data_IF_336280720748
#
_entry.id   IF_336280720748
#
_cell.length_a   1.000
_cell.length_b   1.000
_cell.length_c   1.000
_cell.angle_alpha   90.00
_cell.angle_beta   90.00
_cell.angle_gamma   90.00
#
_symmetry.space_group_name_H-M   'P 1'
#
loop_
_entity.id
_entity.type
_entity.pdbx_description
1 polymer ?
#
# COMPACT_ATOMS: atom_id res chain seq x y z
N UNK A 1 1.80 -36.41 -47.19
CA UNK A 1 0.93 -36.69 -46.44
C UNK A 1 0.17 -35.37 -45.97
N UNK A 2 -1.09 -35.27 -45.84
CA UNK A 2 -1.77 -33.95 -45.42
C UNK A 2 -1.96 -33.72 -44.33
N UNK A 3 -1.17 -32.92 -43.75
CA UNK A 3 -1.35 -32.71 -41.61
C UNK A 3 -3.50 -32.41 -41.72
N UNK A 4 -3.37 -33.16 -40.90
CA UNK A 4 -4.70 -33.41 -40.32
C UNK A 4 -5.09 -31.77 -39.60
N UNK A 5 -6.10 -31.61 -39.35
CA UNK A 5 -6.25 -30.46 -38.48
C UNK A 5 -5.91 -30.58 -36.90
N UNK A 6 -6.20 -31.80 -36.32
CA UNK A 6 -5.82 -32.37 -35.29
C UNK A 6 -4.13 -32.33 -34.83
N UNK A 7 -3.60 -32.65 -36.07
CA UNK A 7 -2.41 -32.43 -35.92
C UNK A 7 -1.52 -30.57 -35.80
N UNK A 8 -2.09 -29.60 -36.62
CA UNK A 8 -2.32 -28.30 -36.42
C UNK A 8 -2.85 -28.11 -35.24
N UNK A 9 -3.90 -28.06 -34.55
CA UNK A 9 -4.41 -28.10 -33.36
C UNK A 9 -3.37 -28.40 -32.23
N UNK A 10 -2.91 -29.58 -32.51
CA UNK A 10 -1.84 -29.95 -31.26
C UNK A 10 -0.20 -29.35 -31.42
N UNK A 11 0.20 -29.25 -32.38
CA UNK A 11 1.44 -28.44 -32.92
C UNK A 11 0.90 -26.68 -32.11
N UNK A 12 0.00 -25.95 -32.61
CA UNK A 12 -0.25 -24.84 -32.09
C UNK A 12 -0.14 -24.46 -30.46
N UNK A 13 -1.19 -25.83 -29.62
CA UNK A 13 -0.79 -25.98 -28.28
C UNK A 13 -0.11 -26.39 -27.63
N UNK A 14 0.93 -27.18 -28.12
CA UNK A 14 2.32 -27.44 -27.56
C UNK A 14 3.89 -26.64 -28.45
N UNK A 15 3.53 -25.62 -29.11
CA UNK A 15 4.71 -24.83 -29.90
C UNK A 15 5.37 -24.01 -28.26
N UNK A 16 4.71 -23.88 -27.36
CA UNK A 16 5.23 -22.58 -26.24
C UNK A 16 5.48 -23.10 -24.99
N UNK A 17 5.40 -24.54 -24.98
CA UNK A 17 5.67 -25.63 -24.01
C UNK A 17 7.78 -25.42 -23.81
N UNK A 18 7.76 -25.96 -22.60
CA UNK A 18 9.10 -26.13 -22.48
C UNK A 18 9.62 -27.77 -22.60
N UNK A 19 10.65 -27.90 -23.47
CA UNK A 19 10.88 -28.92 -24.10
C UNK A 19 10.76 -30.44 -22.95
N UNK A 20 10.54 -30.24 -22.20
CA UNK A 20 10.30 -31.81 -21.25
C UNK A 20 9.03 -32.05 -20.68
N UNK A 21 8.32 -30.98 -21.08
CA UNK A 21 6.65 -30.92 -20.97
C UNK A 21 5.78 -31.04 -22.07
N UNK A 22 6.73 -30.75 -22.91
CA UNK A 22 6.26 -31.11 -24.49
C UNK A 22 5.76 -32.08 -25.30
N UNK A 23 6.36 -33.02 -25.36
CA UNK A 23 6.81 -34.65 -25.30
C UNK A 23 5.05 -35.19 -24.77
N UNK A 24 5.06 -34.97 -23.55
CA UNK A 24 4.15 -36.04 -22.76
C UNK A 24 2.67 -35.01 -22.67
N UNK A 25 2.90 -33.62 -22.71
CA UNK A 25 1.78 -32.80 -23.31
C UNK A 25 0.80 -33.45 -24.24
N UNK A 26 1.79 -33.44 -25.64
CA UNK A 26 1.35 -33.95 -27.10
C UNK A 26 1.21 -35.10 -26.99
N UNK A 27 1.52 -36.02 -26.10
CA UNK A 27 1.11 -37.18 -26.41
C UNK A 27 -0.35 -37.62 -25.45
N UNK A 28 -0.54 -36.31 -24.95
CA UNK A 28 -1.41 -36.65 -23.78
C UNK A 28 -2.88 -36.22 -24.83
N UNK A 29 -2.87 -34.77 -25.33
CA UNK A 29 -3.82 -34.22 -25.95
C UNK A 29 -3.41 -35.09 -27.33
N UNK A 30 -2.50 -36.13 -28.40
CA UNK A 30 -3.25 -36.55 -29.00
C UNK A 30 -3.94 -38.14 -28.85
N UNK A 31 -3.61 -38.42 -27.29
CA UNK A 31 -4.62 -39.50 -27.25
C UNK A 31 -6.46 -38.82 -26.69
N UNK A 32 -6.28 -37.90 -25.92
CA UNK A 32 -7.55 -37.61 -25.80
C UNK A 32 -8.50 -37.09 -26.77
N UNK A 33 -8.05 -36.39 -27.71
CA UNK A 33 -8.57 -36.21 -28.94
C UNK A 33 -8.87 -37.54 -29.94
N UNK A 34 -8.01 -38.35 -30.37
CA UNK A 34 -8.47 -39.53 -30.65
C UNK A 34 -9.55 -40.21 -30.06
N UNK A 35 -9.80 -40.34 -28.82
CA UNK A 35 -10.45 -41.33 -27.80
C UNK A 35 -12.36 -40.01 -28.54
N UNK A 36 -12.17 -38.88 -28.22
CA UNK A 36 -13.10 -38.10 -28.48
C UNK A 36 -13.86 -37.79 -29.49
N UNK A 37 -13.25 -38.49 -30.56
CA UNK A 37 -13.42 -37.88 -32.38
C UNK A 37 -14.14 -39.75 -32.52
N UNK A 38 -13.57 -40.69 -31.93
CA UNK A 38 -13.75 -41.98 -31.96
C UNK A 38 -14.56 -42.23 -31.60
N UNK A 39 -15.23 -41.93 -30.43
CA UNK A 39 -16.79 -42.01 -29.43
C UNK A 39 -17.89 -41.48 -30.59
N UNK A 40 -17.68 -40.17 -31.39
CA UNK A 40 -18.53 -39.35 -31.52
C UNK A 40 -19.13 -40.41 -33.44
N UNK A 41 -17.51 -40.82 -33.79
CA UNK A 41 -17.70 -41.59 -35.11
C UNK A 41 -18.71 -43.21 -34.70
N UNK A 42 -18.57 -43.78 -33.47
CA UNK A 42 -19.25 -44.98 -33.34
C UNK A 42 -21.00 -44.48 -32.99
N UNK A 43 -21.08 -42.53 -32.80
CA UNK A 43 -22.60 -42.14 -32.88
C UNK A 43 -22.95 -41.98 -34.26
N UNK A 44 -22.27 -42.42 -35.20
CA UNK A 44 -22.42 -42.47 -36.69
C UNK A 44 -22.49 -40.96 -37.26
N UNK A 45 -21.34 -40.19 -36.76
CA UNK A 45 -20.90 -39.00 -36.81
C UNK A 45 -19.96 -39.13 -37.96
N UNK A 46 -19.94 -38.62 -39.10
CA UNK A 46 -18.62 -38.48 -40.07
C UNK A 46 -17.37 -38.03 -39.73
N UNK A 47 -16.31 -38.62 -39.70
CA UNK A 47 -15.15 -38.26 -38.89
C UNK A 47 -14.64 -36.92 -39.29
N UNK A 48 -14.95 -36.26 -40.39
CA UNK A 48 -14.58 -34.73 -39.92
C UNK A 48 -15.07 -33.80 -39.67
N UNK A 49 -16.61 -34.35 -39.89
CA UNK A 49 -17.22 -33.57 -38.77
C UNK A 49 -17.09 -33.65 -37.27
N UNK A 50 -16.95 -35.32 -37.05
CA UNK A 50 -16.48 -34.87 -35.87
C UNK A 50 -14.94 -34.47 -34.78
N UNK A 51 -14.24 -34.56 -35.62
CA UNK A 51 -12.75 -33.95 -35.66
C UNK A 51 -12.96 -32.46 -35.74
N UNK A 52 -13.63 -31.85 -35.95
CA UNK A 52 -14.35 -30.09 -36.13
C UNK A 52 -15.03 -29.80 -35.03
N UNK A 53 -15.74 -30.84 -34.77
CA UNK A 53 -17.02 -30.78 -33.24
C UNK A 53 -15.50 -30.80 -32.42
N UNK A 54 -15.44 -31.57 -31.91
CA UNK A 54 -13.95 -31.82 -30.36
C UNK A 54 -12.83 -30.64 -30.68
N UNK A 55 -12.50 -30.47 -31.71
CA UNK A 55 -11.75 -29.21 -31.49
C UNK A 55 -11.88 -28.02 -31.61
N UNK A 56 -13.51 -27.65 -31.74
CA UNK A 56 -14.13 -26.69 -31.38
C UNK A 56 -14.71 -26.42 -29.88
N UNK A 57 -14.88 -27.81 -29.22
CA UNK A 57 -15.25 -27.60 -28.05
C UNK A 57 -14.27 -27.69 -27.07
N UNK A 58 -13.27 -28.10 -27.46
CA UNK A 58 -11.51 -27.59 -26.75
C UNK A 58 -11.16 -26.26 -26.75
N UNK A 59 -11.79 -25.64 -27.76
CA UNK A 59 -11.54 -23.99 -27.47
C UNK A 59 -9.97 -23.29 -28.11
N UNK A 60 -9.69 -22.80 -27.83
CA UNK A 60 -8.85 -21.74 -28.74
C UNK A 60 -7.32 -22.19 -28.08
N UNK A 61 -6.24 -23.19 -29.31
CA UNK A 61 -5.18 -23.76 -28.46
C UNK A 61 -4.47 -22.96 -27.77
N UNK A 62 -4.10 -21.35 -28.08
CA UNK A 62 -3.65 -20.36 -27.49
C UNK A 62 -4.08 -20.69 -25.87
N UNK A 63 -5.40 -20.39 -25.75
CA UNK A 63 -5.81 -20.88 -24.03
C UNK A 63 -5.57 -22.26 -23.25
N UNK A 64 -5.81 -22.61 -23.93
CA UNK A 64 -5.86 -24.77 -23.61
C UNK A 64 -3.75 -24.75 -23.27
N UNK A 65 -2.95 -24.36 -24.15
CA UNK A 65 -1.40 -24.09 -24.17
C UNK A 65 -1.41 -23.50 -22.62
N UNK A 66 -2.16 -21.97 -22.45
CA UNK A 66 -1.68 -21.39 -21.72
C UNK A 66 -2.09 -22.34 -19.51
N UNK A 67 -2.95 -23.39 -19.92
CA UNK A 67 -3.17 -24.18 -18.37
C UNK A 67 -2.34 -25.29 -18.89
N UNK A 68 -1.75 -25.56 -19.58
CA UNK A 68 -0.23 -26.03 -19.24
C UNK A 68 1.24 -25.61 -19.33
N UNK A 69 1.00 -24.64 -19.77
CA UNK A 69 2.63 -23.98 -19.75
C UNK A 69 2.83 -23.66 -18.06
N UNK A 70 3.46 -24.06 -17.79
CA UNK A 70 4.19 -23.29 -16.31
C UNK A 70 4.52 -22.48 -16.43
N UNK A 71 4.90 -21.36 -17.26
CA UNK A 71 4.93 -20.35 -17.74
C UNK A 71 3.41 -19.61 -18.02
N UNK A 72 3.19 -19.40 -16.57
CA UNK A 72 1.72 -18.02 -16.72
C UNK A 72 1.47 -16.80 -17.64
N UNK A 73 1.15 -16.64 -18.70
CA UNK A 73 1.08 -14.94 -18.97
C UNK A 73 0.49 -14.14 -18.40
N UNK A 74 0.36 -14.11 -16.72
CA UNK A 74 0.24 -13.29 -16.22
C UNK A 74 1.67 -12.44 -15.86
N UNK A 75 1.72 -11.19 -15.93
CA UNK A 75 2.86 -9.97 -15.27
C UNK A 75 3.12 -10.34 -13.78
N UNK A 76 2.09 -10.50 -13.42
CA UNK A 76 2.31 -10.70 -11.48
C UNK A 76 1.32 -11.77 -11.45
N UNK A 77 1.61 -13.39 -10.91
CA UNK A 77 0.60 -14.28 -10.67
C UNK A 77 0.03 -14.28 -9.17
N UNK A 78 -1.02 -15.45 -8.90
CA UNK A 78 -2.09 -15.53 -7.97
C UNK A 78 -0.91 -15.62 -6.65
N UNK A 79 0.27 -15.80 -6.70
CA UNK A 79 1.22 -16.18 -5.68
C UNK A 79 1.98 -15.32 -5.04
N UNK A 80 1.88 -14.15 -5.76
CA UNK A 80 2.57 -13.06 -5.61
C UNK A 80 1.55 -11.66 -5.42
N UNK A 81 0.72 -11.53 -6.27
CA UNK A 81 -0.06 -10.28 -6.38
C UNK A 81 -0.49 -9.81 -5.09
N UNK A 82 -1.02 -10.51 -3.62
CA UNK A 82 -1.68 -10.32 -3.00
C UNK A 82 -0.31 -9.58 -1.62
N UNK A 83 0.41 -10.28 -1.98
CA UNK A 83 2.15 -9.24 -1.51
C UNK A 83 2.06 -7.97 -2.22
N UNK A 84 2.47 -8.12 -3.44
CA UNK A 84 2.40 -7.37 -4.27
C UNK A 84 1.53 -5.86 -4.12
N UNK A 85 0.35 -6.10 -3.78
CA UNK A 85 -1.26 -5.36 -3.68
C UNK A 85 -0.59 -4.53 -2.40
N UNK A 86 -0.36 -5.60 -1.04
CA UNK A 86 -0.47 -5.15 -0.06
C UNK A 86 0.85 -3.77 0.28
N UNK A 87 2.37 -4.59 -0.50
CA UNK A 87 3.25 -3.41 -0.22
C UNK A 87 3.32 -2.18 -1.12
N UNK A 88 2.55 -2.52 -2.16
CA UNK A 88 2.42 -1.13 -3.20
C UNK A 88 1.44 -0.36 -2.52
N UNK A 89 0.03 -1.03 -1.55
CA UNK A 89 -0.25 0.06 -1.02
C UNK A 89 0.25 0.61 0.02
N UNK A 90 1.20 0.64 0.64
CA UNK A 90 1.68 0.48 2.06
C UNK A 90 2.35 1.33 1.51
N UNK A 91 3.89 1.26 0.55
CA UNK A 91 4.69 2.63 0.23
C UNK A 91 3.93 3.79 -0.58
N UNK A 92 2.88 3.60 -1.42
CA UNK A 92 1.49 4.54 -1.92
C UNK A 92 1.52 5.28 -0.66
N UNK A 93 0.99 4.91 0.56
CA UNK A 93 0.62 5.40 1.15
C UNK A 93 1.74 6.29 2.11
N UNK A 94 2.82 6.06 2.14
CA UNK A 94 3.87 6.51 3.17
C UNK A 94 4.77 7.41 2.27
N UNK A 95 4.72 6.26 0.88
CA UNK A 95 6.50 7.44 0.46
C UNK A 95 5.90 9.06 -0.12
N UNK A 96 4.94 8.78 -0.79
CA UNK A 96 4.90 10.33 -1.94
C UNK A 96 4.56 11.60 -0.29
N UNK A 97 3.35 11.51 0.18
CA UNK A 97 3.62 12.16 1.39
C UNK A 97 4.78 12.60 2.28
N UNK A 98 5.51 11.66 2.39
CA UNK A 98 7.34 11.88 2.93
C UNK A 98 8.14 13.34 1.87
N UNK A 99 7.70 12.47 0.59
CA UNK A 99 8.73 13.15 -0.59
C UNK A 99 7.96 14.47 -0.59
N UNK A 100 6.54 14.56 -0.73
CA UNK A 100 6.32 16.16 -0.89
C UNK A 100 6.60 17.02 0.62
N UNK A 101 6.50 16.80 1.54
CA UNK A 101 6.95 17.32 2.94
C UNK A 101 8.57 17.48 2.48
N UNK A 102 9.26 16.80 2.32
CA UNK A 102 10.84 17.44 2.32
C UNK A 102 10.87 17.79 1.12
N UNK A 103 10.52 17.63 0.10
CA UNK A 103 10.46 18.86 -0.89
C UNK A 103 9.97 20.18 -0.72
N UNK A 104 8.85 20.43 -0.04
CA UNK A 104 8.57 21.72 0.13
C UNK A 104 9.29 22.35 1.24
N UNK A 105 10.12 21.44 2.00
CA UNK A 105 10.87 21.92 3.17
C UNK A 105 11.57 22.31 2.65
N UNK A 106 12.43 21.60 1.45
CA UNK A 106 14.06 22.60 0.91
C UNK A 106 13.03 23.62 0.36
N UNK A 107 12.31 23.64 -0.47
CA UNK A 107 11.92 24.57 -1.04
C UNK A 107 11.89 26.00 -0.30
N UNK A 108 11.16 25.59 0.50
CA UNK A 108 10.68 26.68 1.82
C UNK A 108 11.98 27.76 2.19
N UNK A 109 13.00 26.39 2.23
CA UNK A 109 14.52 27.17 2.45
C UNK A 109 15.10 28.24 1.29
N UNK A 110 14.45 28.43 0.16
CA UNK A 110 14.83 29.15 -0.64
C UNK A 110 13.58 30.52 -0.98
N UNK A 111 13.96 31.48 -1.55
CA UNK A 111 13.11 32.70 -1.51
C UNK A 111 12.45 32.72 -2.77
N UNK A 112 11.74 31.20 -2.83
CA UNK A 112 10.38 30.85 -3.73
C UNK A 112 9.20 30.84 -2.94
N UNK A 113 8.10 31.34 -4.05
CA UNK A 113 6.82 31.60 -4.07
C UNK A 113 5.93 31.05 -3.48
N UNK A 114 4.94 30.32 -2.52
CA UNK A 114 4.38 29.90 -1.77
C UNK A 114 3.58 28.65 -2.86
N UNK A 115 2.90 29.40 -4.30
CA UNK A 115 2.70 28.21 -5.57
C UNK A 115 3.80 27.34 -6.02
N UNK A 116 5.28 28.10 -5.98
CA UNK A 116 6.44 27.15 -6.60
C UNK A 116 6.63 25.95 -5.56
N UNK A 117 6.40 26.27 -4.28
CA UNK A 117 6.72 25.47 -3.59
C UNK A 117 5.84 24.27 -3.01
N UNK A 118 4.15 24.52 -3.38
CA UNK A 118 3.55 23.39 -3.56
C UNK A 118 3.75 22.87 -4.85
N UNK A 119 3.82 23.59 -6.06
CA UNK A 119 4.23 22.84 -7.25
C UNK A 119 5.31 21.82 -6.63
N UNK A 120 6.82 22.31 -6.86
CA UNK A 120 7.57 21.35 -5.87
C UNK A 120 7.51 20.10 -5.20
N UNK A 121 6.32 20.39 -4.29
CA UNK A 121 5.76 19.16 -3.60
C UNK A 121 5.16 18.37 -3.75
N UNK A 122 4.18 19.15 -4.83
CA UNK A 122 2.99 18.01 -6.03
C UNK A 122 3.85 17.29 -6.77
N UNK A 123 4.97 17.83 -7.61
CA UNK A 123 5.90 17.29 -8.40
C UNK A 123 6.65 16.15 -7.80
N UNK A 124 7.73 16.08 -7.07
CA UNK A 124 8.29 15.39 -6.20
C UNK A 124 7.41 14.42 -5.77
N UNK A 125 5.92 14.61 -4.64
CA UNK A 125 4.89 13.34 -4.37
C UNK A 125 4.81 12.56 -5.87
N UNK A 126 4.25 12.93 -6.99
CA UNK A 126 4.09 12.48 -7.60
C UNK A 126 4.92 11.69 -8.90
N UNK A 127 6.27 12.52 -8.64
CA UNK A 127 7.22 11.71 -9.08
C UNK A 127 7.86 10.14 -8.60
N UNK A 128 7.89 10.10 -6.91
CA UNK A 128 7.52 9.74 -6.36
C UNK A 128 7.00 7.98 -6.07
N UNK A 129 5.31 8.77 -6.03
CA UNK A 129 4.66 7.38 -6.61
C UNK A 129 4.52 6.68 -7.82
N UNK A 130 4.83 7.33 -8.59
CA UNK A 130 4.78 7.14 -9.96
C UNK A 130 6.26 5.96 -9.90
N UNK A 131 7.55 6.32 -8.99
CA UNK A 131 8.87 5.28 -8.83
C UNK A 131 8.39 4.64 -8.30
N UNK A 132 7.70 4.52 -7.34
CA UNK A 132 7.45 3.19 -6.34
C UNK A 132 6.72 2.02 -6.44
N UNK A 133 5.76 2.50 -7.90
CA UNK A 133 4.67 1.80 -8.67
C UNK A 133 5.32 0.85 -9.31
N UNK A 134 6.38 1.79 -10.23
CA UNK A 134 7.03 1.21 -11.33
C UNK A 134 8.09 -0.04 -11.00
N UNK A 135 9.18 0.00 -9.83
CA UNK A 135 10.24 -0.19 -9.39
C UNK A 135 9.23 -1.76 -8.55
N UNK A 136 8.66 -1.42 -7.58
CA UNK A 136 7.52 -2.46 -7.07
C UNK A 136 7.01 -3.37 -7.83
N UNK A 137 6.59 -3.02 -8.89
CA UNK A 137 5.49 -3.95 -10.28
C UNK A 137 6.78 -4.38 -10.98
N UNK A 138 7.87 -3.98 -11.29
CA UNK A 138 9.31 -4.77 -12.16
C UNK A 138 9.73 -5.64 -11.08
N UNK A 139 9.98 -5.33 -9.61
CA UNK A 139 10.25 -6.68 -8.81
C UNK A 139 9.66 -7.42 -8.58
N UNK A 140 8.45 -7.39 -8.65
CA UNK A 140 7.66 -8.71 -8.65
C UNK A 140 7.38 -9.30 -9.43
N UNK A 141 7.11 -8.41 -10.80
CA UNK A 141 7.26 -9.42 -12.08
C UNK A 141 8.47 -10.18 -12.49
N UNK A 142 9.35 -9.47 -11.85
CA UNK A 142 11.15 -10.17 -12.02
C UNK A 142 10.95 -11.60 -11.33
N UNK A 143 10.91 -11.21 -9.80
CA UNK A 143 10.19 -12.75 -8.88
C UNK A 143 9.00 -13.47 -9.23
N UNK A 144 8.38 -13.26 -10.16
CA UNK A 144 7.05 -14.03 -10.90
C UNK A 144 8.19 -14.93 -12.12
N UNK A 145 9.08 -14.32 -13.10
CA UNK A 145 9.84 -14.76 -13.83
C UNK A 145 10.66 -15.75 -13.19
N UNK A 146 11.51 -15.35 -11.74
CA UNK A 146 12.68 -16.11 -11.21
C UNK A 146 11.79 -17.62 -10.82
N UNK A 147 10.79 -17.40 -10.35
CA UNK A 147 9.63 -18.91 -9.84
C UNK A 147 10.47 -18.59 -8.05
N UNK A 148 10.91 -17.33 -7.76
CA UNK A 148 11.19 -17.18 -6.50
C UNK A 148 10.51 -17.40 -5.38
N UNK A 149 9.86 -18.00 -4.44
CA UNK A 149 9.11 -18.30 -3.50
C UNK A 149 9.26 -17.07 -2.58
N UNK A 150 8.33 -15.94 -2.66
CA UNK A 150 8.52 -14.90 -1.24
C UNK A 150 7.47 -15.71 -0.18
N UNK A 151 6.93 -16.59 -0.45
CA UNK A 151 5.87 -16.88 0.90
C UNK A 151 6.71 -18.25 1.09
N UNK A 152 7.23 -18.97 2.39
CA UNK A 152 7.83 -20.37 2.77
C UNK A 152 6.67 -21.07 2.46
N UNK A 153 7.11 -22.44 2.37
CA UNK A 153 6.42 -23.97 2.02
C UNK A 153 4.50 -23.65 2.56
N UNK A 154 3.46 -24.37 2.07
CA UNK A 154 2.64 -24.04 2.78
C UNK A 154 2.48 -25.70 3.45
N UNK A 155 1.87 -25.60 4.85
CA UNK A 155 1.69 -26.51 5.09
C UNK A 155 0.14 -26.84 6.20
N UNK A 156 -0.85 -27.44 6.17
CA UNK A 156 -1.75 -27.53 6.89
C UNK A 156 -1.73 -27.05 8.11
N UNK A 157 -0.80 -27.35 8.79
CA UNK A 157 -0.45 -26.09 10.14
C UNK A 157 -0.35 -25.28 10.60
N UNK A 158 -0.08 -24.26 8.93
CA UNK A 158 -0.01 -22.45 9.07
C UNK A 158 -1.88 -22.20 8.53
N UNK A 159 -2.65 -23.32 8.40
CA UNK A 159 -4.21 -22.87 8.54
C UNK A 159 -4.92 -22.11 9.72
N UNK A 160 -5.00 -20.83 9.45
CA UNK A 160 -5.12 -20.15 10.40
C UNK A 160 -6.83 -20.66 10.97
N UNK A 161 -6.87 -21.47 12.41
CA UNK A 161 -7.70 -21.44 12.87
C UNK A 161 -9.09 -20.98 13.29
N UNK A 162 -8.78 -19.85 12.56
CA UNK A 162 -10.24 -19.00 12.73
C UNK A 162 -9.58 -17.62 11.92
N UNK A 163 -10.68 -16.96 10.72
CA UNK A 163 -10.18 -15.98 10.11
C UNK A 163 -9.93 -14.44 10.83
N UNK A 164 -9.03 -15.09 11.81
CA UNK A 164 -8.90 -13.66 12.87
C UNK A 164 -7.49 -12.56 12.09
N UNK A 165 -8.27 -11.69 11.73
CA UNK A 165 -7.66 -10.42 11.14
C UNK A 165 -6.08 -10.46 11.80
N UNK A 166 -5.40 -10.88 11.68
CA UNK A 166 -3.94 -10.35 11.85
C UNK A 166 -3.60 -9.16 11.27
N UNK A 167 -4.55 -8.41 10.19
CA UNK A 167 -4.41 -6.95 9.53
C UNK A 167 -4.92 -6.01 10.54
N UNK A 168 -6.12 -6.04 11.81
CA UNK A 168 -6.07 -5.29 12.89
C UNK A 168 -5.36 -5.18 13.55
N UNK A 169 -4.70 -6.84 13.87
CA UNK A 169 -3.38 -6.00 15.27
C UNK A 169 -2.25 -5.76 14.65
N UNK A 170 -1.81 -5.87 13.45
CA UNK A 170 -0.47 -5.25 12.72
C UNK A 170 -0.92 -3.84 12.31
N UNK A 171 -2.33 -3.35 12.10
CA UNK A 171 -2.63 -1.57 12.18
C UNK A 171 -2.97 -0.94 12.92
N UNK A 172 -3.12 -1.70 14.26
CA UNK A 172 -3.13 -1.29 15.41
C UNK A 172 -1.75 -0.54 16.51
N UNK A 173 -0.77 -2.04 15.75
CA UNK A 173 0.48 -1.71 16.31
C UNK A 173 1.16 -0.66 15.95
N UNK A 174 1.68 -0.55 13.88
CA UNK A 174 1.75 0.31 13.38
C UNK A 174 0.89 1.76 13.65
N UNK A 175 0.23 1.73 14.35
CA UNK A 175 -0.67 3.35 14.88
C UNK A 175 -0.18 3.28 16.45
N UNK A 176 -0.34 2.87 17.20
CA UNK A 176 0.66 2.47 18.14
C UNK A 176 2.02 3.06 18.08
N UNK A 177 2.92 2.87 17.62
CA UNK A 177 4.31 2.95 17.12
C UNK A 177 4.56 4.50 17.08
N UNK A 178 3.49 4.67 15.90
CA UNK A 178 3.41 6.19 15.34
C UNK A 178 3.20 6.92 16.36
N UNK A 179 1.73 7.11 17.08
CA UNK A 179 1.91 7.82 18.25
C UNK A 179 2.75 8.06 19.42
N UNK A 180 3.65 6.58 19.60
CA UNK A 180 4.56 6.67 20.57
C UNK A 180 5.74 7.53 20.08
N UNK A 181 6.14 7.59 18.67
CA UNK A 181 7.11 8.55 18.08
C UNK A 181 6.75 9.41 18.19
N UNK A 182 5.56 10.28 18.01
CA UNK A 182 5.16 11.41 18.07
C UNK A 182 4.97 11.92 19.07
N UNK A 183 4.86 11.05 20.40
CA UNK A 183 4.76 11.47 21.85
C UNK A 183 6.37 11.50 22.45
N UNK A 184 7.37 10.93 22.31
CA UNK A 184 8.42 11.23 22.74
C UNK A 184 9.00 12.05 21.48
N UNK A 185 8.61 12.13 19.90
CA UNK A 185 9.03 13.87 19.55
C UNK A 185 9.07 15.06 20.11
N UNK A 186 7.84 15.11 20.49
CA UNK A 186 7.52 16.14 20.97
C UNK A 186 7.72 16.35 22.54
N UNK A 187 8.52 15.37 23.74
CA UNK A 187 9.06 15.82 24.89
C UNK A 187 10.37 15.56 24.31
N UNK A 188 11.18 15.05 23.18
CA UNK A 188 12.52 15.28 23.01
C UNK A 188 12.56 17.09 22.55
N UNK A 189 11.76 17.49 21.62
CA UNK A 189 11.78 18.76 21.27
C UNK A 189 11.49 19.83 22.61
N UNK A 190 10.72 19.44 23.04
CA UNK A 190 10.38 20.55 24.49
C UNK A 190 11.90 20.30 25.76
N UNK A 191 12.19 19.31 26.08
CA UNK A 191 14.02 18.91 26.79
C UNK A 191 15.07 18.88 26.48
N UNK A 192 14.95 18.54 25.12
CA UNK A 192 16.43 18.52 24.43
C UNK A 192 16.59 19.71 23.22
N UNK A 193 15.62 19.48 22.45
CA UNK A 193 15.45 20.73 21.16
C UNK A 193 16.11 19.95 20.14
N UNK A 194 15.12 20.33 19.02
CA UNK A 194 15.82 19.97 18.03
C UNK A 194 17.17 20.50 17.09
N UNK A 195 16.39 22.14 17.42
CA UNK A 195 17.38 22.62 16.69
C UNK A 195 18.52 23.51 17.88
N UNK A 196 19.50 23.95 17.24
CA UNK A 196 20.54 24.71 18.31
C UNK A 196 20.87 26.08 17.77
N UNK A 197 20.40 26.92 18.62
CA UNK A 197 21.39 28.38 17.93
C UNK A 197 21.91 28.81 18.55
N UNK A 198 23.09 29.23 18.72
CA UNK A 198 24.58 29.80 19.29
C UNK A 198 24.69 28.73 20.73
N UNK A 199 24.84 27.50 20.24
CA UNK A 199 24.80 26.12 20.94
C UNK A 199 24.38 25.75 21.64
N UNK A 200 22.97 27.15 21.86
CA UNK A 200 21.34 26.53 23.57
C UNK A 200 20.98 25.77 22.19
N UNK A 201 20.10 24.50 23.14
CA UNK A 201 19.05 24.36 22.34
C UNK A 201 17.67 25.23 22.26
N UNK A 202 17.49 24.88 20.94
CA UNK A 202 16.20 25.43 21.11
C UNK A 202 15.01 24.53 20.74
N UNK A 203 13.60 25.05 20.76
CA UNK A 203 12.11 24.06 20.74
C UNK A 203 12.08 24.44 19.23
N UNK A 204 11.28 23.73 18.52
CA UNK A 204 10.82 23.59 17.46
C UNK A 204 9.66 24.21 17.69
N UNK A 205 8.62 23.74 18.43
CA UNK A 205 7.20 24.13 18.91
C UNK A 205 7.44 25.10 20.00
N UNK A 206 6.57 25.92 19.94
CA UNK A 206 6.48 27.31 20.79
C UNK A 206 6.52 26.66 22.27
N UNK A 207 7.35 26.91 23.16
CA UNK A 207 7.28 26.71 24.54
C UNK A 207 6.37 27.05 25.46
N UNK A 208 5.60 28.07 25.00
CA UNK A 208 4.15 28.61 25.59
C UNK A 208 2.52 27.66 25.61
N UNK A 209 2.94 26.95 24.12
CA UNK A 209 1.71 25.68 24.26
C UNK A 209 2.15 24.79 25.65
N UNK A 210 2.89 24.29 26.74
CA UNK A 210 2.83 24.25 27.86
C UNK A 210 2.19 24.89 28.81
N UNK A 211 0.99 24.49 29.81
CA UNK A 211 1.08 23.10 29.54
C UNK A 211 -0.28 22.35 29.07
N UNK A 212 -1.16 23.63 27.93
CA UNK A 212 -2.17 23.35 28.32
C UNK A 212 -2.31 22.58 27.25
N UNK A 213 -1.61 23.42 26.00
CA UNK A 213 -2.40 22.49 24.62
C UNK A 213 -1.60 21.43 24.14
N UNK A 214 0.17 20.73 24.98
CA UNK A 214 0.47 19.85 25.12
C UNK A 214 -0.18 18.89 25.80
N UNK A 215 -0.71 19.38 27.05
CA UNK A 215 -1.44 18.18 27.85
C UNK A 215 -2.92 17.86 27.32
N UNK A 216 -3.62 18.90 26.19
CA UNK A 216 -4.74 18.57 25.54
C UNK A 216 -4.18 17.81 24.30
N UNK A 217 -3.00 17.49 24.02
CA UNK A 217 -2.46 16.78 22.70
C UNK A 217 -1.99 15.28 23.43
N UNK A 218 -1.41 15.37 24.69
CA UNK A 218 -1.06 14.01 25.49
C UNK A 218 -2.44 12.95 25.62
N UNK A 219 -3.64 14.10 26.63
CA UNK A 219 -4.87 13.46 26.05
C UNK A 219 -5.29 12.71 25.15
N UNK A 220 -5.32 13.03 23.98
CA UNK A 220 -5.88 12.96 23.03
C UNK A 220 -4.87 11.11 22.35
N UNK A 221 -3.40 11.82 22.43
CA UNK A 221 -2.44 10.52 22.37
C UNK A 221 -2.96 9.52 23.30
N UNK A 222 -3.14 9.68 24.34
CA UNK A 222 -3.80 8.23 25.54
C UNK A 222 -4.68 7.70 25.28
N UNK A 223 -5.78 8.72 25.07
CA UNK A 223 -7.44 8.34 24.21
C UNK A 223 -7.47 7.92 23.15
N UNK A 224 -6.60 7.70 22.12
CA UNK A 224 -6.46 6.66 20.67
C UNK A 224 -5.64 5.58 21.47
N UNK A 225 -4.28 5.87 22.01
CA UNK A 225 -3.64 4.32 22.53
C UNK A 225 -4.57 3.61 23.25
N UNK A 226 -5.33 3.79 24.39
CA UNK A 226 -6.49 3.03 25.07
C UNK A 226 -7.26 2.69 23.81
N UNK A 227 -8.04 3.32 23.00
CA UNK A 227 -9.08 2.43 21.97
C UNK A 227 -8.05 1.54 20.95
N UNK A 228 -6.67 1.80 21.14
CA UNK A 228 -5.99 0.84 19.97
C UNK A 228 -5.41 -0.44 21.07
N UNK A 229 -5.32 -0.16 22.07
CA UNK A 229 -4.84 -1.51 23.35
C UNK A 229 -6.30 -2.69 23.63
N UNK A 230 -7.63 -1.42 23.33
CA UNK A 230 -8.82 -2.17 23.20
C UNK A 230 -8.91 -3.24 22.36
N UNK A 231 -8.73 -2.92 20.88
CA UNK A 231 -8.98 -3.59 19.95
C UNK A 231 -7.72 -4.52 19.80
N UNK A 232 -6.82 -4.52 20.82
CA UNK A 232 -5.78 -5.73 20.72
C UNK A 232 -6.10 -6.63 21.41
N UNK A 233 -7.31 -6.44 22.60
CA UNK A 233 -7.37 -7.12 23.92
C UNK A 233 -8.54 -7.81 23.52
N UNK A 234 -9.51 -7.07 22.74
CA UNK A 234 -11.31 -7.30 23.53
C UNK A 234 -11.32 -7.85 21.80
N UNK A 235 -10.65 -7.70 20.95
CA UNK A 235 -10.99 -7.91 19.22
C UNK A 235 -11.61 -6.87 18.17
N UNK A 236 -12.54 -7.22 17.23
CA UNK A 236 -12.72 -6.65 15.63
C UNK A 236 -13.43 -5.26 16.08
N UNK A 237 -13.40 -4.18 14.94
CA UNK A 237 -13.67 -3.03 15.34
C UNK A 237 -14.89 -3.06 15.64
N UNK A 238 -16.13 -2.41 16.00
CA UNK A 238 -17.40 -2.06 16.15
C UNK A 238 -17.89 -0.25 15.76
N UNK A 239 -18.77 -0.17 15.10
CA UNK A 239 -18.78 0.82 14.49
C UNK A 239 -19.33 1.93 15.94
N UNK A 240 -19.45 1.97 17.31
CA UNK A 240 -18.91 2.89 18.76
C UNK A 240 -17.62 3.39 18.13
N UNK A 241 -16.52 2.23 18.13
CA UNK A 241 -15.17 2.48 18.18
C UNK A 241 -14.74 3.20 16.84
N UNK A 242 -14.75 2.84 15.87
CA UNK A 242 -15.31 3.83 14.92
C UNK A 242 -15.72 5.22 14.64
N UNK A 243 -16.63 5.68 15.51
CA UNK A 243 -17.15 7.05 15.50
C UNK A 243 -16.41 7.53 16.69
N UNK A 244 -15.63 7.09 17.66
CA UNK A 244 -14.89 7.74 18.89
C UNK A 244 -13.66 7.81 18.04
N UNK A 245 -13.05 7.07 16.95
CA UNK A 245 -11.91 6.93 16.33
C UNK A 245 -11.70 7.84 15.48
N UNK A 246 -12.93 8.85 14.72
CA UNK A 246 -13.17 9.70 13.93
C UNK A 246 -13.34 11.07 14.81
N UNK A 247 -13.80 10.55 15.87
CA UNK A 247 -14.10 12.12 16.74
C UNK A 247 -12.92 12.35 17.02
N UNK A 248 -11.70 11.53 17.50
CA UNK A 248 -10.34 11.62 18.19
C UNK A 248 -9.36 12.85 17.05
N UNK A 249 -9.91 12.02 15.91
CA UNK A 249 -8.99 12.52 14.74
C UNK A 249 -9.71 13.77 14.76
N UNK A 250 -10.94 14.31 14.46
CA UNK A 250 -11.21 15.65 14.54
C UNK A 250 -11.11 16.39 15.43
N UNK A 251 -10.97 16.06 16.56
CA UNK A 251 -10.37 17.04 18.01
C UNK A 251 -8.77 17.26 17.65
N UNK A 252 -8.12 16.28 17.28
CA UNK A 252 -6.35 16.46 16.93
C UNK A 252 -6.30 17.13 15.93
N UNK A 253 -7.34 17.26 14.31
CA UNK A 253 -6.86 18.06 13.95
C UNK A 253 -7.51 19.56 14.42
N UNK A 254 -8.66 19.79 14.97
CA UNK A 254 -8.70 20.77 15.43
C UNK A 254 -8.09 21.82 16.48
N UNK A 255 -7.38 21.20 17.37
CA UNK A 255 -6.26 21.63 18.17
C UNK A 255 -4.89 22.36 17.40
N UNK A 256 -4.66 21.26 16.34
CA UNK A 256 -3.54 21.53 15.17
C UNK A 256 -3.75 22.51 14.53
N UNK A 257 -5.01 22.47 13.78
CA UNK A 257 -5.51 23.96 12.90
C UNK A 257 -5.70 25.37 14.01
N UNK A 258 -6.48 25.23 15.16
CA UNK A 258 -5.91 26.49 15.88
C UNK A 258 -4.50 27.07 16.32
N UNK A 259 -4.04 26.15 16.82
CA UNK A 259 -2.36 26.42 16.98
C UNK A 259 -1.64 27.16 15.37
N UNK A 260 -1.82 26.53 14.45
CA UNK A 260 -1.56 26.91 13.06
C UNK A 260 -2.17 28.47 12.64
N UNK A 261 -3.78 28.17 12.55
CA UNK A 261 -4.58 29.70 12.77
C UNK A 261 -4.06 31.03 13.43
N UNK A 262 -3.32 30.51 14.87
CA UNK A 262 -3.12 31.60 15.65
C UNK A 262 -1.46 32.01 15.77
N UNK A 263 -0.70 31.07 14.50
CA UNK A 263 0.55 30.91 14.64
C UNK A 263 1.03 30.85 15.90
N UNK A 264 1.02 30.16 16.71
CA UNK A 264 1.64 30.21 18.06
C UNK A 264 2.09 28.14 18.23
N UNK A 265 2.09 27.58 16.93
CA UNK A 265 2.43 26.05 16.84
C UNK A 265 4.08 26.50 17.25
N UNK A 266 4.86 26.90 16.28
CA UNK A 266 6.09 27.33 16.11
C UNK A 266 6.71 28.31 17.02
N UNK A 267 8.11 28.24 17.46
CA UNK A 267 8.69 28.73 18.45
C UNK A 267 8.88 30.36 17.41
N UNK A 268 8.09 31.22 17.62
CA UNK A 268 8.20 32.46 17.45
C UNK A 268 10.21 32.96 17.28
N UNK A 269 10.97 32.64 18.17
CA UNK A 269 12.11 32.77 17.90
C UNK A 269 13.34 32.14 17.10
N UNK A 270 12.73 30.85 16.48
CA UNK A 270 13.39 30.39 15.72
C UNK A 270 12.99 30.63 14.05
N UNK A 271 11.82 31.27 14.00
CA UNK A 271 11.23 31.93 12.98
C UNK A 271 12.02 33.03 12.62
N UNK A 272 12.45 34.02 13.34
CA UNK A 272 13.16 35.28 13.86
C UNK A 272 14.87 34.59 13.01
N UNK A 273 15.06 33.76 13.70
CA UNK A 273 16.86 33.18 13.17
C UNK A 273 16.57 32.79 12.04
N UNK A 274 15.48 32.01 11.80
CA UNK A 274 15.76 31.27 10.21
C UNK A 274 15.45 32.69 9.34
N UNK A 275 14.74 33.72 9.44
CA UNK A 275 14.62 34.80 8.53
C UNK A 275 16.09 35.91 8.67
N UNK A 276 16.68 35.67 9.77
CA UNK A 276 17.93 36.60 9.66
C UNK A 276 18.92 35.77 9.28
N UNK A 277 19.10 34.21 9.37
CA UNK A 277 19.74 33.61 8.70
C UNK A 277 19.78 33.57 6.67
N UNK A 278 18.55 34.05 6.12
CA UNK A 278 18.38 34.77 5.11
C UNK A 278 16.75 33.76 4.43
N UNK A 279 16.61 33.02 5.41
CA UNK A 279 15.19 32.48 4.94
C UNK A 279 13.94 33.22 4.77
N UNK A 280 13.11 32.70 3.55
CA UNK A 280 11.61 33.52 3.30
C UNK A 280 11.01 33.78 4.56
N UNK A 281 10.44 35.09 4.38
CA UNK A 281 9.38 35.55 5.60
C UNK A 281 8.06 34.54 5.29
N UNK A 282 7.84 34.14 4.18
CA UNK A 282 6.84 33.12 3.86
C UNK A 282 7.06 31.50 4.83
N UNK A 283 8.49 31.38 5.51
CA UNK A 283 8.67 30.04 5.78
C UNK A 283 7.38 29.50 7.09
N UNK A 284 6.82 30.50 7.71
CA UNK A 284 6.04 30.33 8.74
C UNK A 284 4.61 30.10 8.12
N UNK A 285 4.30 30.44 6.57
CA UNK A 285 3.01 29.71 6.01
C UNK A 285 2.91 28.88 5.75
N UNK A 286 4.05 28.17 5.33
CA UNK A 286 4.86 27.43 4.15
C UNK A 286 4.72 26.24 5.53
N UNK A 287 5.46 26.25 6.46
CA UNK A 287 5.28 25.59 7.77
C UNK A 287 3.90 25.30 8.29
N UNK A 288 3.18 26.08 8.28
CA UNK A 288 1.75 25.94 8.66
C UNK A 288 1.13 25.34 7.82
N UNK A 289 1.49 25.58 6.45
CA UNK A 289 0.50 24.87 5.38
C UNK A 289 0.43 23.06 4.95
N UNK A 290 2.07 22.89 5.59
CA UNK A 290 3.19 21.68 5.61
C UNK A 290 2.19 20.71 7.07
N UNK A 291 2.14 21.61 8.21
CA UNK A 291 1.65 20.90 9.14
C UNK A 291 0.20 20.79 9.26
N UNK A 292 -0.40 21.28 8.30
CA UNK A 292 -2.02 21.21 7.98
C UNK A 292 -2.10 20.33 7.35
N UNK A 293 -1.38 20.01 6.22
CA UNK A 293 -1.61 18.66 5.20
C UNK A 293 -1.29 17.64 6.07
N UNK A 294 -0.45 17.61 6.47
CA UNK A 294 0.33 16.51 7.34
C UNK A 294 -0.76 15.98 8.35
N UNK A 295 -1.31 16.68 8.89
CA UNK A 295 -2.04 16.26 10.17
C UNK A 295 -3.47 16.01 9.37
N UNK A 296 -4.28 16.99 8.32
CA UNK A 296 -5.28 16.13 7.40
C UNK A 296 -4.90 14.89 7.11
N UNK A 297 -4.00 14.45 6.85
CA UNK A 297 -3.53 13.66 6.00
C UNK A 297 -3.61 12.29 6.81
N UNK A 298 -2.60 12.25 8.05
CA UNK A 298 -2.73 11.37 8.86
C UNK A 298 -4.06 10.92 9.52
N UNK A 299 -4.93 12.24 10.02
CA UNK A 299 -6.13 12.08 10.34
C UNK A 299 -7.17 11.30 9.72
N UNK A 300 -6.90 11.65 7.87
CA UNK A 300 -8.17 10.89 7.15
C UNK A 300 -7.25 9.18 6.84
N UNK A 301 -6.34 8.99 6.76
CA UNK A 301 -5.86 7.60 7.16
C UNK A 301 -6.18 6.96 8.18
N UNK A 302 -6.31 7.71 9.57
CA UNK A 302 -6.64 7.09 10.98
C UNK A 302 -8.23 6.62 10.96
N UNK A 303 -8.75 7.73 10.26
CA UNK A 303 -10.49 7.30 9.77
C UNK A 303 -10.69 6.15 9.11
N UNK A 304 -10.18 6.21 8.06
CA UNK A 304 -9.96 5.08 7.33
C UNK A 304 -9.62 3.45 7.68
N UNK A 305 -9.09 3.21 8.49
CA UNK A 305 -8.45 2.34 8.77
C UNK A 305 -9.51 1.93 10.19
N UNK A 306 -10.58 2.83 11.09
CA UNK A 306 -11.32 2.57 11.60
C UNK A 306 -12.48 1.73 10.86
N UNK A 307 -13.09 2.96 9.96
CA UNK A 307 -13.97 2.05 8.77
C UNK A 307 -13.51 0.72 8.10
N UNK A 308 -12.70 0.94 7.70
CA UNK A 308 -12.46 -0.36 6.98
C UNK A 308 -12.56 -1.50 7.71
N UNK A 309 -11.94 -1.54 9.19
CA UNK A 309 -11.88 -2.39 10.38
C UNK A 309 -13.55 -2.70 10.82
N UNK A 310 -14.44 -1.81 10.61
CA UNK A 310 -15.69 -2.09 10.99
C UNK A 310 -16.61 -3.02 9.75
N UNK A 311 -16.33 -3.21 8.48
CA UNK A 311 -16.92 -3.36 7.08
C UNK A 311 -16.11 -4.92 7.17
N UNK A 312 -15.41 -5.21 7.70
CA UNK A 312 -14.77 -5.78 7.76
C UNK A 312 -15.41 -7.22 9.14
N UNK A 313 -15.66 -6.58 9.81
CA UNK A 313 -16.31 -6.91 11.74
C UNK A 313 -17.88 -7.67 11.14
N UNK A 314 -18.36 -6.80 10.09
CA UNK A 314 -19.97 -6.83 9.84
C UNK A 314 -20.27 -7.95 8.90
N UNK A 315 -19.34 -8.08 7.74
CA UNK A 315 -19.61 -8.81 7.24
C UNK A 315 -19.01 -10.42 7.40
N UNK A 316 -19.03 -10.92 8.73
CA UNK A 316 -18.90 -11.78 9.46
C UNK A 316 -20.14 -12.33 10.44
#
# INVERSE_FOLDING_TARGET
MTTTLTHRYIAASTKNLGAASESDVRAELEGSIADAIDARVEQGIERTDAERAVLTELGDPAILAAGYADRPLHLIGPRHYLTWLRLLGILLATVPPITFIGAALVESLSNDSIGEIIAAGITAGLSAAMHVAFWVTVVFAVLERLGAATRGHWNVDRLPDYPRSNVDRASSIASLSGLTLLAVAVCWDSFIGFARLDAEPIAILNPDLWPWAISGLFTLIAARAVLSVRILTVGPWTTRMAIVNTTLAILFISLIATLLGRGELINPELVLAAIDAGASRDIVRVLALVAGLATVGFASWSIAIGWRGTVNSTNR
#
